data_IF_964921690181
#
_entry.id   IF_964921690181
#
_cell.length_a   1.000
_cell.length_b   1.000
_cell.length_c   1.000
_cell.angle_alpha   90.00
_cell.angle_beta   90.00
_cell.angle_gamma   90.00
#
_symmetry.space_group_name_H-M   'P 1'
#
loop_
_entity.id
_entity.type
_entity.pdbx_description
1 polymer ?
#
# COMPACT_ATOMS: atom_id res chain seq x y z
N UNK A 1 9.29 23.48 -14.50
CA UNK A 1 10.58 22.16 -15.04
C UNK A 1 10.55 20.92 -13.94
N UNK A 2 10.08 19.59 -15.03
CA UNK A 2 10.27 18.52 -14.24
C UNK A 2 11.74 17.94 -14.46
N UNK A 3 12.86 17.73 -13.84
CA UNK A 3 13.87 16.75 -13.75
C UNK A 3 13.49 15.20 -13.80
N UNK A 4 14.02 14.72 -14.81
CA UNK A 4 13.78 13.64 -14.82
C UNK A 4 15.52 12.52 -15.47
N UNK A 5 15.32 11.47 -15.49
CA UNK A 5 16.48 10.49 -15.55
C UNK A 5 16.75 10.90 -17.51
N UNK A 6 16.10 11.38 -18.05
CA UNK A 6 16.16 11.31 -19.97
C UNK A 6 16.13 13.55 -19.76
N UNK A 7 16.43 14.00 -19.13
CA UNK A 7 16.87 15.37 -19.01
C UNK A 7 15.43 16.35 -17.93
N UNK A 8 15.60 17.42 -18.33
CA UNK A 8 13.73 18.60 -17.59
C UNK A 8 12.91 18.62 -18.93
N UNK A 9 11.50 18.02 -18.53
CA UNK A 9 10.43 18.52 -18.99
C UNK A 9 10.23 20.05 -18.74
N UNK A 10 9.78 20.46 -19.72
CA UNK A 10 8.79 21.87 -19.20
C UNK A 10 7.28 21.77 -19.95
N UNK A 11 6.81 22.67 -18.86
CA UNK A 11 5.04 22.89 -19.11
C UNK A 11 4.91 23.18 -20.28
N UNK A 12 5.09 23.50 -21.36
CA UNK A 12 4.80 24.23 -22.94
C UNK A 12 5.20 23.10 -23.79
N UNK A 13 6.09 21.84 -23.50
CA UNK A 13 5.96 20.88 -24.60
C UNK A 13 4.62 20.36 -24.77
N UNK A 14 4.45 20.01 -26.20
CA UNK A 14 3.04 19.82 -27.08
C UNK A 14 2.71 18.71 -26.49
N UNK A 15 2.45 18.11 -25.52
CA UNK A 15 1.39 17.29 -24.42
C UNK A 15 0.27 17.62 -25.24
N UNK A 16 0.17 16.28 -26.13
CA UNK A 16 -1.81 16.48 -25.93
C UNK A 16 -2.37 15.75 -24.84
N UNK A 17 -3.02 17.12 -23.93
CA UNK A 17 -3.77 16.56 -23.12
C UNK A 17 -5.36 15.84 -22.92
N UNK A 18 -5.91 16.29 -24.26
CA UNK A 18 -6.73 14.91 -24.45
C UNK A 18 -6.43 13.96 -25.09
N UNK A 19 -5.49 13.67 -25.38
CA UNK A 19 -5.18 11.87 -25.52
C UNK A 19 -5.26 11.41 -24.41
N UNK A 20 -5.32 10.13 -24.20
CA UNK A 20 -5.66 9.09 -23.07
C UNK A 20 -3.92 9.02 -22.57
N UNK A 21 -3.45 8.97 -21.13
CA UNK A 21 -2.52 8.84 -20.87
C UNK A 21 -2.15 7.32 -21.25
N UNK A 22 -0.79 7.38 -21.99
CA UNK A 22 -0.14 6.21 -22.46
C UNK A 22 0.25 5.05 -21.43
N UNK A 23 -0.24 5.15 -19.90
CA UNK A 23 0.01 3.99 -19.18
C UNK A 23 -1.48 3.32 -18.93
N UNK A 24 -2.48 3.80 -19.95
CA UNK A 24 -3.87 3.63 -20.15
C UNK A 24 -3.42 2.75 -21.96
N UNK A 25 -2.77 3.01 -22.35
CA UNK A 25 -2.52 2.19 -23.72
C UNK A 25 -2.82 0.85 -23.50
N UNK A 26 -2.97 -0.30 -24.04
CA UNK A 26 -2.68 -1.80 -24.05
C UNK A 26 -1.46 -1.71 -24.07
N UNK A 27 -0.90 -1.40 -25.39
CA UNK A 27 1.00 -1.42 -26.09
C UNK A 27 2.10 -1.04 -25.01
N UNK A 28 1.64 -0.18 -23.62
CA UNK A 28 2.47 0.30 -22.71
C UNK A 28 2.80 1.67 -23.05
N UNK A 29 3.66 2.16 -22.23
CA UNK A 29 4.57 3.48 -22.17
C UNK A 29 5.26 3.57 -23.18
N UNK A 30 5.57 4.35 -24.53
CA UNK A 30 6.66 4.35 -24.93
C UNK A 30 8.09 4.66 -23.87
N UNK A 31 8.93 4.03 -24.55
CA UNK A 31 9.94 4.27 -23.92
C UNK A 31 11.24 5.74 -24.24
N UNK A 32 10.63 6.49 -25.06
CA UNK A 32 11.14 7.74 -24.98
C UNK A 32 9.72 9.07 -24.35
N UNK A 33 8.82 8.32 -23.92
CA UNK A 33 7.70 9.72 -23.93
C UNK A 33 8.21 10.48 -21.97
N UNK A 34 8.36 11.35 -22.24
CA UNK A 34 8.57 12.47 -21.44
C UNK A 34 7.16 13.40 -20.36
N UNK A 35 6.36 12.29 -19.84
CA UNK A 35 5.43 12.50 -18.89
C UNK A 35 5.89 13.14 -17.38
N UNK A 36 5.55 14.45 -17.46
CA UNK A 36 5.93 15.27 -15.25
C UNK A 36 5.27 14.02 -14.69
N UNK A 37 4.61 13.55 -14.95
CA UNK A 37 3.65 12.78 -13.86
C UNK A 37 3.97 11.62 -14.16
N UNK A 38 4.48 10.55 -13.73
CA UNK A 38 4.33 9.06 -13.68
C UNK A 38 3.87 8.84 -12.61
N UNK A 39 2.97 7.79 -12.36
CA UNK A 39 2.86 6.95 -11.14
C UNK A 39 3.90 6.05 -11.10
N UNK A 40 4.48 5.96 -10.10
CA UNK A 40 6.15 4.40 -10.14
C UNK A 40 4.70 3.09 -9.73
N UNK A 41 4.51 2.47 -10.63
CA UNK A 41 3.67 0.95 -10.69
C UNK A 41 4.80 0.04 -10.89
N UNK A 42 6.19 0.16 -11.42
CA UNK A 42 7.09 -1.01 -11.52
C UNK A 42 7.93 -1.52 -10.49
N UNK A 43 7.18 -1.86 -9.39
CA UNK A 43 7.94 -2.96 -8.56
C UNK A 43 8.46 -4.31 -9.07
N UNK A 44 9.04 -4.32 -10.53
CA UNK A 44 10.12 -5.41 -10.58
C UNK A 44 8.97 -6.32 -11.60
N UNK A 45 8.02 -6.00 -12.21
CA UNK A 45 7.77 -6.73 -13.33
C UNK A 45 6.95 -7.39 -12.79
N UNK A 46 6.08 -7.51 -11.59
CA UNK A 46 5.04 -7.95 -11.15
C UNK A 46 3.51 -7.63 -11.23
N UNK A 47 2.64 -8.25 -11.51
CA UNK A 47 1.28 -7.69 -12.29
C UNK A 47 0.80 -6.15 -11.34
N UNK A 48 0.40 -5.73 -12.23
CA UNK A 48 -0.16 -3.78 -11.53
C UNK A 48 -1.03 -3.48 -11.69
N UNK A 49 -1.48 -2.50 -10.86
CA UNK A 49 -2.63 -1.83 -10.61
C UNK A 49 -3.22 -1.21 -11.93
N UNK A 50 -2.70 -1.05 -13.17
CA UNK A 50 -2.99 -1.22 -14.38
C UNK A 50 -3.95 -2.12 -14.89
N UNK A 51 -4.43 -3.08 -14.34
CA UNK A 51 -4.35 -4.47 -15.36
C UNK A 51 -5.74 -4.26 -14.32
N UNK A 52 -6.28 -3.65 -13.21
CA UNK A 52 -7.45 -3.57 -13.01
C UNK A 52 -7.80 -2.18 -13.72
N UNK A 53 -7.27 -1.32 -13.70
CA UNK A 53 -7.88 -0.17 -14.53
C UNK A 53 -7.55 0.47 -16.01
N UNK A 54 -7.59 -0.66 -16.51
CA UNK A 54 -7.81 -0.91 -17.66
C UNK A 54 -9.31 -1.68 -18.20
N UNK A 55 -10.15 -2.14 -17.03
CA UNK A 55 -10.87 -3.11 -17.23
C UNK A 55 -11.89 -2.60 -17.29
N UNK A 56 -13.47 -2.32 -18.26
CA UNK A 56 -13.88 -1.51 -18.89
C UNK A 56 -15.58 -1.30 -17.34
N UNK A 57 -15.23 -1.60 -16.28
CA UNK A 57 -16.41 -2.02 -15.34
C UNK A 57 -16.20 -0.58 -14.62
N UNK A 58 -17.45 0.05 -13.97
CA UNK A 58 -17.75 1.26 -13.55
C UNK A 58 -16.73 1.83 -12.86
N UNK A 59 -16.55 3.28 -13.17
CA UNK A 59 -15.51 4.08 -12.73
C UNK A 59 -16.48 5.38 -11.38
N UNK A 60 -16.76 4.48 -10.80
CA UNK A 60 -17.53 4.87 -9.59
C UNK A 60 -16.59 4.82 -8.18
N UNK A 61 -17.28 5.80 -7.15
CA UNK A 61 -16.47 6.30 -6.31
C UNK A 61 -16.10 5.19 -5.59
N UNK A 62 -17.51 3.97 -5.16
CA UNK A 62 -16.63 2.89 -4.15
C UNK A 62 -16.02 1.74 -5.21
N UNK A 63 -16.18 2.04 -6.69
CA UNK A 63 -15.13 0.67 -7.34
C UNK A 63 -14.04 1.81 -7.15
N UNK A 64 -13.81 2.85 -7.09
CA UNK A 64 -12.35 3.47 -6.71
C UNK A 64 -11.35 3.30 -5.68
N UNK A 65 -12.70 3.37 -4.39
CA UNK A 65 -12.60 2.83 -3.13
C UNK A 65 -11.83 1.52 -2.90
N UNK A 66 -12.38 0.64 -3.57
CA UNK A 66 -11.87 -0.52 -3.56
C UNK A 66 -10.62 -1.29 -4.24
N UNK A 67 -10.56 -0.40 -5.28
CA UNK A 67 -8.92 -0.51 -5.98
C UNK A 67 -8.19 0.34 -5.01
N UNK A 68 -7.89 1.84 -4.54
CA UNK A 68 -7.17 2.41 -3.62
C UNK A 68 -6.98 1.21 -1.88
N UNK A 69 -7.79 0.50 -1.85
CA UNK A 69 -7.72 -0.31 -0.26
C UNK A 69 -7.65 -2.20 -1.13
N UNK A 70 -7.11 -2.21 -2.44
CA UNK A 70 -6.79 -3.94 -2.63
C UNK A 70 -5.37 -3.71 -2.27
N UNK A 71 -5.54 -5.20 -1.11
CA UNK A 71 -4.10 -5.96 -0.99
C UNK A 71 -4.35 -7.29 -1.40
N UNK A 72 -4.82 -7.65 -2.64
CA UNK A 72 -4.60 -8.66 -3.09
C UNK A 72 -2.85 -8.92 -3.40
N UNK A 73 -1.80 -9.58 -3.23
CA UNK A 73 -0.26 -9.39 -3.25
C UNK A 73 0.10 -10.16 -4.43
N UNK A 74 0.28 -9.98 -5.62
CA UNK A 74 0.53 -10.35 -7.27
C UNK A 74 1.90 -11.03 -6.94
N UNK A 75 2.52 -10.60 -6.05
CA UNK A 75 3.77 -11.22 -5.83
C UNK A 75 3.94 -12.30 -5.08
N UNK A 76 2.95 -12.78 -4.57
CA UNK A 76 2.48 -13.78 -3.86
C UNK A 76 1.84 -14.74 -4.74
N UNK A 77 1.56 -14.37 -5.61
CA UNK A 77 1.02 -15.38 -6.77
C UNK A 77 2.47 -16.30 -7.46
N UNK A 78 2.84 -14.95 -7.75
CA UNK A 78 4.25 -15.70 -8.77
C UNK A 78 4.91 -16.17 -7.84
N UNK A 79 5.76 -15.88 -6.71
CA UNK A 79 6.30 -17.03 -5.99
C UNK A 79 5.78 -18.15 -5.63
N UNK A 80 4.52 -18.36 -5.44
CA UNK A 80 3.63 -19.39 -4.43
C UNK A 80 3.53 -20.10 -5.64
N UNK A 81 2.93 -19.97 -7.19
CA UNK A 81 2.79 -21.01 -8.35
C UNK A 81 3.36 -22.13 -8.00
N UNK A 82 4.76 -22.21 -7.71
CA UNK A 82 5.48 -24.01 -7.98
C UNK A 82 5.51 -24.25 -6.23
N UNK A 83 4.49 -24.20 -5.44
CA UNK A 83 4.86 -24.26 -4.07
C UNK A 83 4.28 -25.73 -4.09
N UNK A 84 3.51 -26.09 -4.47
CA UNK A 84 3.21 -27.49 -4.16
C UNK A 84 4.03 -28.46 -5.25
N UNK A 85 4.48 -28.06 -6.05
CA UNK A 85 5.44 -29.16 -6.56
C UNK A 85 6.56 -29.15 -5.77
N UNK A 86 7.25 -27.63 -5.65
CA UNK A 86 8.45 -27.48 -4.69
C UNK A 86 8.16 -28.98 -3.21
N UNK A 87 7.23 -28.33 -2.65
CA UNK A 87 6.63 -29.62 -1.64
C UNK A 87 6.76 -30.52 -1.99
N UNK A 88 6.08 -30.87 -3.28
CA UNK A 88 6.30 -32.36 -3.65
C UNK A 88 7.92 -33.35 -3.76
N UNK A 89 8.63 -31.90 -4.39
CA UNK A 89 9.88 -32.41 -4.83
C UNK A 89 10.95 -32.42 -3.48
N UNK A 90 10.26 -32.18 -2.64
CA UNK A 90 11.14 -31.91 -1.12
C UNK A 90 11.24 -33.44 -0.47
N UNK A 91 9.47 -33.99 -0.85
CA UNK A 91 9.47 -35.13 -0.01
C UNK A 91 10.61 -36.20 -0.06
N UNK A 92 10.73 -36.80 1.27
CA UNK A 92 12.33 -37.41 2.04
C UNK A 92 13.03 -36.84 1.39
N UNK A 93 13.30 -35.39 0.96
CA UNK A 93 15.03 -34.73 1.18
C UNK A 93 15.11 -33.63 2.36
N UNK A 94 13.70 -33.50 3.22
CA UNK A 94 13.76 -32.54 4.10
C UNK A 94 12.67 -32.73 5.31
N UNK A 95 13.10 -33.11 6.43
CA UNK A 95 11.75 -33.81 7.53
C UNK A 95 11.95 -32.82 8.08
N UNK A 96 11.68 -31.55 7.76
CA UNK A 96 10.95 -30.10 8.88
C UNK A 96 9.62 -30.42 8.89
N UNK A 97 8.73 -30.72 9.70
CA UNK A 97 7.56 -30.44 10.68
C UNK A 97 6.56 -29.55 10.25
N UNK A 98 7.90 -28.05 10.73
CA UNK A 98 7.11 -26.91 11.32
C UNK A 98 7.45 -26.21 9.42
N UNK A 99 8.60 -26.06 8.63
CA UNK A 99 8.56 -25.97 7.28
C UNK A 99 7.25 -26.41 6.39
N UNK A 100 7.22 -27.81 6.27
CA UNK A 100 5.66 -28.21 6.01
C UNK A 100 4.41 -28.30 6.12
N UNK A 101 4.19 -27.73 7.22
CA UNK A 101 3.40 -27.11 8.20
C UNK A 101 2.33 -25.82 7.52
N UNK A 102 3.87 -24.82 7.48
CA UNK A 102 3.87 -23.38 6.91
C UNK A 102 3.77 -23.47 5.50
N UNK A 103 4.37 -24.19 4.74
CA UNK A 103 3.62 -23.75 3.52
C UNK A 103 2.55 -24.42 2.87
N UNK A 104 2.11 -25.73 3.35
CA UNK A 104 0.98 -26.36 3.30
C UNK A 104 -0.09 -24.84 3.85
N UNK A 105 0.49 -23.80 4.42
CA UNK A 105 -0.30 -23.41 4.91
C UNK A 105 -0.76 -21.58 4.20
N UNK A 106 0.62 -21.43 3.37
CA UNK A 106 1.18 -20.83 2.43
C UNK A 106 -0.25 -21.05 1.14
N UNK A 107 0.12 -22.59 0.42
CA UNK A 107 0.07 -22.94 -0.22
C UNK A 107 -1.75 -22.48 -0.44
N UNK A 108 -2.82 -22.56 1.00
CA UNK A 108 -4.16 -22.00 0.79
C UNK A 108 -3.80 -20.86 1.09
N UNK A 109 -3.17 -20.15 1.06
CA UNK A 109 -2.90 -18.78 1.31
C UNK A 109 -4.28 -18.23 -0.34
N UNK A 110 -5.29 -17.30 0.29
CA UNK A 110 -6.24 -16.23 -0.52
C UNK A 110 -5.21 -14.96 -1.21
N UNK A 111 -4.03 -14.88 -0.38
CA UNK A 111 -2.86 -13.78 -0.88
C UNK A 111 -3.59 -12.64 -0.49
N UNK A 112 -4.65 -12.17 0.07
CA UNK A 112 -4.69 -10.94 0.71
C UNK A 112 -3.82 -10.83 1.70
N UNK A 113 -3.27 -9.71 1.63
CA UNK A 113 -2.05 -8.99 2.73
C UNK A 113 -3.24 -8.04 3.58
N UNK A 114 -3.50 -8.74 4.50
CA UNK A 114 -4.25 -8.20 5.94
C UNK A 114 -3.56 -8.62 6.82
N UNK A 115 -4.59 -8.18 8.41
CA UNK A 115 -3.86 -8.87 9.65
C UNK A 115 -3.80 -10.17 10.28
N UNK A 116 -4.15 -11.02 9.43
CA UNK A 116 -4.06 -12.53 9.67
C UNK A 116 -2.44 -13.08 10.04
N UNK A 117 -1.91 -14.35 10.88
CA UNK A 117 -0.75 -14.41 11.08
C UNK A 117 -0.20 -14.86 9.55
N UNK A 118 -1.04 -15.55 8.67
CA UNK A 118 0.04 -15.93 7.49
C UNK A 118 0.25 -14.94 6.44
N UNK A 119 0.04 -14.13 6.70
CA UNK A 119 0.70 -12.59 5.89
C UNK A 119 1.96 -12.36 7.21
N UNK A 120 1.97 -12.51 7.88
CA UNK A 120 3.94 -12.39 8.40
C UNK A 120 4.42 -13.65 7.93
N UNK A 121 3.72 -14.75 7.84
CA UNK A 121 4.51 -16.21 7.66
C UNK A 121 4.79 -16.08 6.11
N UNK A 122 3.84 -15.08 5.16
CA UNK A 122 4.24 -15.26 3.47
C UNK A 122 5.14 -14.08 3.55
N UNK A 123 5.00 -13.25 4.31
CA UNK A 123 6.27 -11.41 4.16
C UNK A 123 7.51 -12.42 4.76
N UNK A 124 7.36 -13.04 5.57
CA UNK A 124 8.66 -14.25 6.55
C UNK A 124 9.17 -14.96 5.51
N UNK A 125 8.59 -16.03 4.84
CA UNK A 125 8.96 -16.89 3.18
C UNK A 125 9.28 -15.86 2.40
N UNK A 126 8.75 -14.92 1.70
CA UNK A 126 9.58 -14.52 1.03
C UNK A 126 10.84 -13.82 1.49
N UNK A 127 11.00 -12.87 2.34
CA UNK A 127 11.97 -12.07 2.58
C UNK A 127 12.83 -13.66 3.19
N UNK A 128 12.93 -14.67 3.35
CA UNK A 128 13.64 -15.85 3.75
C UNK A 128 14.32 -16.56 2.27
N UNK A 129 13.27 -16.09 1.59
CA UNK A 129 13.96 -16.91 0.12
C UNK A 129 14.59 -15.94 -0.41
N UNK A 130 14.33 -14.23 -0.40
CA UNK A 130 15.33 -13.37 -0.78
C UNK A 130 16.62 -13.32 -0.21
N UNK A 131 16.80 -13.79 1.49
CA UNK A 131 17.58 -13.63 2.10
C UNK A 131 18.29 -14.81 2.48
N UNK A 132 17.88 -15.82 1.69
CA UNK A 132 18.97 -16.91 1.27
C UNK A 132 19.83 -16.56 -0.38
N UNK A 133 19.84 -15.60 -0.29
CA UNK A 133 19.72 -14.72 -1.15
C UNK A 133 21.39 -13.83 -0.50
N UNK A 134 20.59 -12.84 0.52
CA UNK A 134 21.10 -11.79 1.44
C UNK A 134 20.12 -11.56 2.46
N UNK A 135 20.34 -12.30 3.77
CA UNK A 135 20.03 -11.91 5.11
C UNK A 135 19.46 -10.23 5.80
N UNK A 136 19.25 -10.31 6.84
CA UNK A 136 18.45 -11.24 7.93
C UNK A 136 17.90 -10.09 9.02
N UNK A 137 17.08 -10.19 10.07
CA UNK A 137 16.19 -11.21 10.75
C UNK A 137 14.53 -10.27 10.87
N UNK A 138 13.67 -11.01 11.34
CA UNK A 138 12.08 -11.06 11.50
C UNK A 138 11.25 -10.80 13.03
N UNK A 139 10.33 -9.70 12.60
CA UNK A 139 8.89 -9.86 13.70
C UNK A 139 8.12 -9.63 13.07
N UNK A 140 6.67 -9.11 13.44
CA UNK A 140 5.27 -8.69 13.48
C UNK A 140 5.28 -7.30 12.52
N UNK A 141 4.17 -7.50 11.69
CA UNK A 141 4.03 -6.25 10.97
C UNK A 141 3.32 -5.33 11.70
N UNK A 142 3.60 -4.11 12.38
CA UNK A 142 2.81 -3.61 12.92
C UNK A 142 3.04 -1.67 12.83
N UNK A 143 2.44 -0.68 12.62
CA UNK A 143 2.99 0.44 12.28
C UNK A 143 2.87 1.51 13.63
N UNK A 144 4.01 2.31 13.13
CA UNK A 144 4.05 3.23 15.00
C UNK A 144 3.96 4.68 14.42
N UNK A 145 3.44 5.49 14.71
CA UNK A 145 3.22 6.59 14.88
C UNK A 145 4.53 7.69 15.37
N UNK A 146 5.57 7.65 15.38
CA UNK A 146 6.09 8.09 16.00
C UNK A 146 6.51 10.15 15.72
N UNK A 147 6.69 10.36 16.84
CA UNK A 147 6.58 11.96 17.00
C UNK A 147 8.40 12.68 17.14
N UNK A 148 8.63 13.44 16.80
CA UNK A 148 10.49 14.18 16.44
C UNK A 148 10.54 13.97 17.84
N UNK A 149 10.06 14.45 19.42
CA UNK A 149 9.89 14.55 20.78
C UNK A 149 9.71 13.34 21.30
N UNK A 150 8.94 12.67 20.63
CA UNK A 150 8.90 11.41 21.43
C UNK A 150 10.51 10.22 21.56
N UNK A 151 11.18 10.49 20.86
CA UNK A 151 12.56 9.48 20.89
C UNK A 151 13.15 10.03 21.96
N UNK A 152 12.84 11.48 22.75
CA UNK A 152 14.10 12.60 23.50
C UNK A 152 14.05 11.45 24.81
N UNK A 153 13.23 11.06 25.81
CA UNK A 153 12.56 10.36 26.56
C UNK A 153 11.27 9.61 26.83
N UNK A 154 11.30 8.20 27.70
CA UNK A 154 10.20 7.48 28.10
C UNK A 154 8.83 8.18 28.44
N UNK A 155 8.66 9.33 29.04
CA UNK A 155 7.19 9.91 29.29
C UNK A 155 6.92 10.36 27.92
N UNK A 156 7.61 11.02 27.06
CA UNK A 156 7.87 12.06 25.91
C UNK A 156 7.06 10.56 24.60
N UNK A 157 7.72 9.57 24.84
CA UNK A 157 7.27 8.62 23.94
C UNK A 157 5.89 7.84 23.73
N UNK A 158 5.23 7.93 25.79
CA UNK A 158 4.49 7.61 25.60
C UNK A 158 3.04 8.83 25.60
N UNK A 159 3.52 10.06 25.64
CA UNK A 159 2.59 11.01 25.41
C UNK A 159 1.98 11.18 23.89
N UNK A 160 3.81 11.24 23.68
CA UNK A 160 3.63 11.54 21.65
C UNK A 160 3.26 10.56 20.69
N UNK A 161 4.06 9.39 21.09
CA UNK A 161 3.52 7.90 20.11
C UNK A 161 2.43 7.58 20.18
N UNK A 162 1.72 7.07 18.52
CA UNK A 162 0.48 6.40 18.73
C UNK A 162 0.76 4.87 18.13
N UNK A 163 -0.10 4.04 18.62
CA UNK A 163 0.32 2.50 18.06
C UNK A 163 1.83 1.78 19.14
N UNK A 164 1.90 0.74 18.62
CA UNK A 164 1.78 -0.17 17.40
C UNK A 164 0.25 -0.40 17.24
N UNK A 165 -0.04 -0.26 15.89
CA UNK A 165 -1.09 -0.49 15.06
C UNK A 165 -0.96 -1.36 14.23
N UNK A 166 -1.74 -2.45 13.88
CA UNK A 166 -1.71 -3.46 13.29
C UNK A 166 -2.09 -2.77 11.75
N UNK A 167 -1.78 -3.03 10.75
CA UNK A 167 -1.76 -2.10 9.02
C UNK A 167 -1.85 -2.85 8.17
N UNK A 168 -2.32 -2.68 7.39
CA UNK A 168 -2.56 -4.01 6.13
C UNK A 168 -2.15 -3.43 4.92
N UNK A 169 -1.57 -4.06 3.68
CA UNK A 169 -0.72 -4.10 2.75
C UNK A 169 0.84 -4.45 2.69
N UNK A 170 1.30 -4.01 1.43
CA UNK A 170 3.23 -4.26 0.99
C UNK A 170 3.78 -3.24 0.50
N UNK A 171 4.73 -3.56 -0.10
CA UNK A 171 5.46 -2.63 -1.07
C UNK A 171 5.13 -3.20 -2.30
N UNK A 172 4.18 -3.87 -2.50
CA UNK A 172 3.77 -5.03 -4.08
C UNK A 172 2.50 -4.52 -4.07
N UNK A 173 1.28 -4.22 -3.18
CA UNK A 173 0.03 -4.08 -3.40
C UNK A 173 -0.77 -2.28 -3.59
N UNK A 174 -1.93 -2.39 -4.30
CA UNK A 174 -2.53 -0.97 -4.81
C UNK A 174 -2.64 0.08 -3.16
N UNK A 175 -2.65 -0.60 -2.03
CA UNK A 175 -2.44 -0.15 -0.82
C UNK A 175 -0.87 -0.29 -0.16
N UNK A 176 0.33 0.81 -0.65
CA UNK A 176 1.42 0.80 -0.42
C UNK A 176 1.98 0.49 1.20
N UNK A 177 2.52 -0.15 1.89
CA UNK A 177 2.86 -0.24 3.13
C UNK A 177 4.48 -1.01 2.57
N UNK A 178 5.36 0.04 2.68
CA UNK A 178 7.05 -0.31 2.77
C UNK A 178 7.01 -0.87 4.63
N UNK A 179 7.69 -2.15 4.36
CA UNK A 179 8.08 -2.94 5.92
C UNK A 179 9.74 -2.52 6.12
N UNK A 180 10.17 -2.40 7.38
CA UNK A 180 11.55 -2.47 7.14
C UNK A 180 12.06 -3.68 7.74
N UNK A 181 12.47 -4.70 6.97
CA UNK A 181 12.66 -6.04 7.04
C UNK A 181 13.73 -6.08 7.64
N UNK A 182 15.06 -4.90 8.13
CA UNK A 182 15.96 -5.14 9.36
C UNK A 182 15.60 -4.39 10.51
N UNK A 183 14.26 -4.06 10.81
CA UNK A 183 13.75 -3.68 12.35
C UNK A 183 12.26 -4.07 12.53
N UNK A 184 11.87 -4.96 13.21
CA UNK A 184 11.04 -5.80 13.64
C UNK A 184 9.50 -5.47 13.09
N UNK A 185 9.80 -5.81 11.24
CA UNK A 185 8.95 -5.34 10.22
C UNK A 185 7.94 -4.29 11.05
N UNK A 186 8.76 -3.29 10.94
CA UNK A 186 8.08 -2.05 11.46
C UNK A 186 7.72 -1.11 10.13
N UNK A 187 6.18 -0.54 10.09
CA UNK A 187 5.83 0.29 8.79
C UNK A 187 7.26 1.60 8.63
N UNK A 188 7.59 1.62 7.86
CA UNK A 188 8.23 3.05 7.12
C UNK A 188 7.65 4.00 6.51
N UNK A 189 6.70 3.20 5.25
CA UNK A 189 5.90 3.98 4.53
C UNK A 189 4.57 3.17 4.12
N UNK A 190 3.59 4.73 4.53
CA UNK A 190 2.31 4.39 4.50
C UNK A 190 1.74 5.71 3.67
N UNK A 191 0.24 5.50 3.44
CA UNK A 191 -0.41 6.61 2.89
C UNK A 191 -0.62 7.64 4.23
N UNK A 192 0.16 8.45 3.78
CA UNK A 192 -0.42 10.27 4.31
C UNK A 192 -1.47 11.03 4.25
N UNK A 193 -1.87 10.62 3.05
CA UNK A 193 -3.12 11.13 2.45
C UNK A 193 -4.27 10.26 1.38
N UNK A 194 -5.19 10.11 1.37
CA UNK A 194 -6.13 9.36 0.62
C UNK A 194 -7.08 9.94 0.21
N UNK A 195 -7.57 10.04 -1.17
CA UNK A 195 -8.60 10.98 -1.51
C UNK A 195 -8.93 10.47 -2.73
N UNK A 196 -10.63 10.91 -3.05
CA UNK A 196 -11.51 10.42 -3.99
C UNK A 196 -12.12 11.78 -4.31
N UNK A 197 -12.02 11.62 -5.36
CA UNK A 197 -12.80 13.07 -6.34
C UNK A 197 -13.74 13.28 -7.26
N UNK A 198 -14.60 12.51 -7.12
CA UNK A 198 -15.60 12.43 -8.37
C UNK A 198 -16.46 14.10 -9.13
N UNK A 199 -15.54 14.02 -10.11
CA UNK A 199 -15.85 15.15 -10.74
C UNK A 199 -17.14 15.89 -11.31
N UNK A 200 -17.49 16.90 -11.04
CA UNK A 200 -19.33 17.25 -11.02
C UNK A 200 -19.56 17.19 -9.78
N UNK A 201 -19.86 16.20 -9.17
CA UNK A 201 -20.56 15.36 -7.94
C UNK A 201 -19.19 16.05 -6.53
N UNK A 202 -18.64 17.06 -6.66
CA UNK A 202 -17.79 17.59 -5.57
C UNK A 202 -18.32 17.42 -3.92
N UNK A 203 -19.24 17.73 -3.74
CA UNK A 203 -19.60 17.14 -2.82
C UNK A 203 -19.56 15.93 -1.57
N UNK A 204 -19.55 14.71 -2.67
CA UNK A 204 -19.01 13.24 -2.64
C UNK A 204 -17.68 13.36 -2.52
N UNK A 205 -16.88 13.78 -2.43
CA UNK A 205 -15.38 14.03 -2.53
C UNK A 205 -15.23 12.98 -1.16
N UNK A 206 -14.04 12.11 -1.03
CA UNK A 206 -14.05 11.27 0.70
C UNK A 206 -12.43 11.79 0.37
N UNK A 207 -11.89 11.41 1.65
CA UNK A 207 -10.18 11.74 1.99
C UNK A 207 -10.38 10.86 3.22
N UNK A 208 -9.44 10.56 3.74
CA UNK A 208 -8.81 9.28 4.22
C UNK A 208 -7.36 9.72 5.22
N UNK A 209 -6.94 10.49 6.43
CA UNK A 209 -6.16 10.08 6.94
C UNK A 209 -5.58 9.07 8.26
N UNK A 210 -4.04 8.69 8.18
CA UNK A 210 -3.61 8.06 9.03
C UNK A 210 -3.70 8.24 10.59
N UNK A 211 -3.76 9.19 10.47
CA UNK A 211 -3.96 10.13 12.22
C UNK A 211 -5.15 10.90 11.99
N UNK A 212 -5.46 11.55 12.69
CA UNK A 212 -6.50 12.33 12.39
C UNK A 212 -5.92 14.15 11.97
N UNK A 213 -6.46 14.63 11.61
CA UNK A 213 -5.95 16.21 11.13
C UNK A 213 -5.64 16.99 12.11
N UNK A 214 -5.14 16.73 13.30
CA UNK A 214 -4.70 17.87 13.90
C UNK A 214 -3.08 17.12 14.63
N UNK A 215 -2.21 18.04 14.50
CA UNK A 215 -0.61 17.61 14.95
C UNK A 215 -0.43 17.71 16.68
N UNK A 216 -1.64 18.13 17.58
CA UNK A 216 -1.71 18.43 18.95
C UNK A 216 -2.17 16.73 19.73
N UNK A 217 -1.23 16.47 20.33
CA UNK A 217 -1.33 15.26 20.98
C UNK A 217 -2.86 15.06 21.53
N UNK A 218 -3.23 15.52 22.12
CA UNK A 218 -4.30 15.87 23.26
C UNK A 218 -5.70 16.29 22.37
N UNK A 219 -5.47 16.40 21.42
CA UNK A 219 -6.77 17.10 20.27
C UNK A 219 -7.85 15.94 20.49
N UNK A 220 -9.06 15.63 20.45
CA UNK A 220 -9.59 14.53 19.76
C UNK A 220 -9.56 14.17 18.76
N UNK A 221 -9.13 15.33 17.57
CA UNK A 221 -9.00 14.99 16.25
C UNK A 221 -7.19 15.08 15.79
N UNK A 222 -6.60 14.40 16.92
CA UNK A 222 -5.46 13.87 16.69
C UNK A 222 -5.28 12.43 16.17
N UNK A 223 -5.78 11.26 16.04
CA UNK A 223 -6.02 9.52 15.84
C UNK A 223 -7.22 9.76 15.57
N UNK A 224 -8.68 10.32 14.84
CA UNK A 224 -10.31 10.02 15.42
C UNK A 224 -10.23 9.19 13.99
N UNK A 225 -9.32 9.39 13.21
CA UNK A 225 -9.58 8.58 11.77
C UNK A 225 -8.45 7.40 11.40
N UNK A 226 -7.85 7.39 12.53
CA UNK A 226 -7.08 6.19 12.28
C UNK A 226 -8.02 4.73 12.32
N UNK A 227 -8.93 4.35 12.46
CA UNK A 227 -9.97 3.68 12.25
C UNK A 227 -10.31 3.21 11.07
N UNK A 228 -11.00 4.10 10.86
CA UNK A 228 -11.52 3.84 9.29
C UNK A 228 -10.63 4.43 8.48
N UNK A 229 -9.09 4.97 8.78
CA UNK A 229 -7.91 4.19 7.31
C UNK A 229 -7.87 3.21 7.67
N UNK A 230 -7.67 2.07 8.52
CA UNK A 230 -7.05 1.20 8.99
C UNK A 230 -8.06 -0.19 7.97
N UNK A 231 -9.34 0.32 8.12
CA UNK A 231 -10.64 -0.56 7.90
C UNK A 231 -10.60 0.20 6.02
N UNK A 232 -10.29 0.92 5.20
CA UNK A 232 -10.16 0.97 3.94
C UNK A 232 -11.23 2.40 3.39
N UNK A 233 -11.61 2.68 5.17
CA UNK A 233 -13.08 3.63 5.04
C UNK A 233 -12.11 4.89 5.14
N UNK A 234 -13.64 6.29 4.38
CA UNK A 234 -12.95 7.44 3.88
C UNK A 234 -14.08 8.42 4.34
N UNK A 235 -13.85 9.36 5.22
CA UNK A 235 -14.91 10.46 5.30
C UNK A 235 -15.31 11.24 3.97
N UNK A 236 -16.62 11.71 4.43
CA UNK A 236 -16.79 12.72 3.35
C UNK A 236 -16.47 14.24 3.44
N UNK A 237 -15.75 14.95 2.35
CA UNK A 237 -15.40 16.32 2.34
C UNK A 237 -15.73 16.99 1.55
N UNK A 238 -17.42 17.54 1.97
CA UNK A 238 -18.30 18.60 1.34
C UNK A 238 -17.40 19.49 0.57
N UNK A 239 -17.42 20.06 -0.92
CA UNK A 239 -17.21 21.37 -1.37
C UNK A 239 -18.18 22.39 -1.23
N UNK A 240 -19.39 22.46 -1.70
CA UNK A 240 -20.35 23.54 -1.09
C UNK A 240 -20.55 23.65 -0.12
N UNK A 241 -20.05 25.21 0.21
CA UNK A 241 -20.23 25.85 1.72
C UNK A 241 -21.63 25.71 2.60
N UNK A 242 -22.79 25.31 1.63
CA UNK A 242 -24.21 25.30 2.82
C UNK A 242 -23.96 23.76 3.17
N UNK A 243 -23.24 22.79 2.54
CA UNK A 243 -22.58 21.45 3.18
C UNK A 243 -21.80 21.24 4.31
N UNK A 244 -20.91 22.35 4.04
CA UNK A 244 -19.87 22.60 5.22
C UNK A 244 -20.38 23.15 6.55
N UNK A 245 -21.59 24.05 6.32
CA UNK A 245 -22.26 24.62 8.05
C UNK A 245 -23.32 23.49 8.13
N UNK A 246 -23.70 22.41 7.60
CA UNK A 246 -24.18 21.15 7.95
C UNK A 246 -24.13 20.09 8.69
N UNK A 247 -22.58 19.98 8.90
CA UNK A 247 -21.91 18.84 8.95
C UNK A 247 -21.11 19.21 9.99
N UNK A 248 -21.59 18.33 11.42
CA UNK A 248 -20.82 18.49 12.86
C UNK A 248 -19.61 18.36 13.22
#
# INVERSE_FOLDING_TARGET
MWQTKNGPIFADTGLDWAAPPSWRSPDGRPSEEQRAYSIRWDAGGIATPRDRLSQPESVDLDAMLALQNDRRSLAADAILAGIEEAMTAARGRCDDAMAAAVLNLLAKWDRVVDARPVVSLYEAFEDALWRRTFVDEIFLLAARFEHPLGGVAFPLAWFFNRGPVPIAGAGTTVMPVSWNRRRPFAAWEYPAWRQLLPAGQWDESRVSLPSGPSGHPLSPHHFDQNVIWREGRSRVQPFLRHRLLLTP
#
